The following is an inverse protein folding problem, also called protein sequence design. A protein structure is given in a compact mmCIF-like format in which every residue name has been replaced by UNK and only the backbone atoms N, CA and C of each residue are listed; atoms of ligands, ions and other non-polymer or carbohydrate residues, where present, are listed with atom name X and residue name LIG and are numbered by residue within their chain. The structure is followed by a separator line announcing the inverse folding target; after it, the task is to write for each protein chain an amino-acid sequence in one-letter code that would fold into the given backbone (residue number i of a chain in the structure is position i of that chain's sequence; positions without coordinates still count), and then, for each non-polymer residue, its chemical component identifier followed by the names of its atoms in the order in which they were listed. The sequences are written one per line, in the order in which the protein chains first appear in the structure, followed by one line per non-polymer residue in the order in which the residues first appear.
data_IF_356075066696
#
_entry.id   IF_356075066696
#
_cell.length_a   1.000
_cell.length_b   1.000
_cell.length_c   1.000
_cell.angle_alpha   90.00
_cell.angle_beta   90.00
_cell.angle_gamma   90.00
#
_symmetry.space_group_name_H-M   'P 1'
#
loop_
_entity.id
_entity.type
_entity.pdbx_description
1 polymer ?
#
# COMPACT_ATOMS: atom_id res chain seq x y z
N UNK A 1 14.31 -6.31 19.07
CA UNK A 1 14.59 -6.90 17.83
C UNK A 1 13.90 -6.28 16.86
N UNK A 2 14.70 -6.13 15.46
CA UNK A 2 14.13 -6.02 14.42
C UNK A 2 13.23 -6.97 14.12
N UNK A 3 11.87 -6.67 13.12
CA UNK A 3 10.79 -7.14 12.50
C UNK A 3 10.40 -6.77 11.39
N UNK A 4 9.91 -7.65 10.24
CA UNK A 4 9.78 -7.21 9.08
C UNK A 4 8.03 -7.65 8.98
N UNK A 5 7.28 -6.66 8.59
CA UNK A 5 6.37 -6.72 8.33
C UNK A 5 5.83 -6.99 6.92
N UNK A 6 4.80 -8.02 6.82
CA UNK A 6 4.55 -8.59 5.21
C UNK A 6 2.74 -8.28 5.59
N UNK A 7 2.57 -7.66 4.66
CA UNK A 7 0.72 -7.40 4.30
C UNK A 7 0.99 -7.58 2.64
N UNK A 8 -0.53 -8.62 1.88
CA UNK A 8 -1.16 -9.19 0.69
C UNK A 8 -1.34 -7.10 0.29
N UNK A 9 -0.81 -7.25 -1.33
CA UNK A 9 -1.73 -5.69 -1.68
C UNK A 9 -2.83 -5.03 -1.51
N UNK A 10 -3.44 -6.38 -1.79
CA UNK A 10 -5.22 -6.21 -1.82
C UNK A 10 -5.56 -5.78 -0.41
N UNK A 11 -4.84 -6.02 0.94
CA UNK A 11 -5.72 -5.78 1.83
C UNK A 11 -5.23 -4.29 2.72
N UNK A 12 -4.19 -3.64 1.51
CA UNK A 12 -4.24 -1.93 1.95
C UNK A 12 -5.07 -1.52 1.06
N UNK A 13 -6.14 -0.34 2.06
CA UNK A 13 -6.88 0.71 1.58
C UNK A 13 -6.27 1.98 1.04
N UNK A 14 -6.88 2.64 0.21
CA UNK A 14 -6.08 4.07 0.22
C UNK A 14 -6.95 4.97 0.16
N UNK A 15 -7.02 6.62 0.62
CA UNK A 15 -7.88 7.80 0.88
C UNK A 15 -9.17 7.51 2.08
N UNK A 16 -10.23 7.61 1.80
CA UNK A 16 -11.66 7.42 2.68
C UNK A 16 -12.12 6.17 3.25
N UNK A 17 -11.24 4.89 2.34
CA UNK A 17 -11.64 3.50 2.98
C UNK A 17 -10.59 2.91 4.05
N UNK A 18 -9.37 3.69 3.94
CA UNK A 18 -8.90 3.81 4.77
C UNK A 18 -8.60 4.23 6.65
N UNK A 19 -9.63 4.99 6.60
CA UNK A 19 -9.94 5.96 7.88
C UNK A 19 -10.13 5.41 9.13
N UNK A 20 -10.89 3.96 8.61
CA UNK A 20 -10.93 2.79 9.92
C UNK A 20 -9.76 1.94 10.35
N UNK A 21 -8.84 1.94 8.95
CA UNK A 21 -7.81 1.36 9.79
C UNK A 21 -7.10 1.75 10.80
N UNK A 22 -6.12 0.89 11.69
CA UNK A 22 -5.92 0.81 12.76
C UNK A 22 -4.59 1.64 12.55
N UNK A 23 -3.88 0.87 11.45
CA UNK A 23 -2.37 1.19 10.95
C UNK A 23 -2.87 1.87 9.76
N UNK A 24 -2.27 3.74 9.76
CA UNK A 24 -2.34 4.60 8.71
C UNK A 24 -1.25 5.23 8.62
N UNK A 25 -0.74 5.35 7.39
CA UNK A 25 0.74 5.88 6.83
C UNK A 25 0.30 6.78 5.45
N UNK A 26 0.84 7.87 5.05
CA UNK A 26 1.01 8.85 3.85
C UNK A 26 1.33 8.16 3.28
N UNK A 27 1.35 7.84 1.84
CA UNK A 27 2.26 7.31 0.67
C UNK A 27 2.20 8.03 -0.61
N UNK A 28 3.28 8.42 -1.21
CA UNK A 28 3.08 8.88 -2.45
C UNK A 28 2.79 8.19 -3.73
N UNK A 29 2.12 8.30 -4.58
CA UNK A 29 1.78 7.77 -5.93
C UNK A 29 2.65 7.92 -7.01
N UNK A 30 3.59 6.82 -6.94
CA UNK A 30 4.93 7.31 -8.29
C UNK A 30 4.41 6.04 -9.18
N UNK A 31 3.45 5.21 -9.14
CA UNK A 31 2.81 4.71 -10.89
C UNK A 31 1.59 3.94 -10.26
N UNK A 32 0.97 4.46 -11.79
CA UNK A 32 -0.36 2.77 -12.12
C UNK A 32 -0.07 2.00 -13.17
N UNK A 33 -0.23 0.49 -12.51
CA UNK A 33 -0.07 -0.35 -13.47
C UNK A 33 -0.97 -1.14 -14.02
N UNK A 34 -1.70 -1.27 -15.01
CA UNK A 34 -3.24 -1.83 -15.33
C UNK A 34 -3.00 -2.98 -15.85
N UNK A 35 -3.76 -4.16 -15.10
CA UNK A 35 -3.73 -5.60 -15.67
C UNK A 35 -5.27 -5.92 -15.61
N UNK A 36 -6.13 -5.47 -16.15
CA UNK A 36 -7.49 -5.80 -17.16
C UNK A 36 -8.09 -5.38 -15.83
N UNK A 37 -8.84 -6.32 -15.01
CA UNK A 37 -9.60 -6.37 -13.99
C UNK A 37 -9.50 -5.73 -12.49
N UNK A 38 -8.00 -5.23 -12.25
CA UNK A 38 -7.08 -4.45 -11.35
C UNK A 38 -6.18 -3.38 -12.11
N UNK A 39 -5.67 -2.75 -10.92
CA UNK A 39 -5.21 -1.91 -10.95
C UNK A 39 -3.93 -1.83 -9.63
N UNK A 40 -2.52 -1.86 -10.18
CA UNK A 40 -1.48 -2.10 -8.96
C UNK A 40 -0.75 -0.39 -8.90
N UNK A 41 -1.30 -0.15 -7.58
CA UNK A 41 -0.59 1.49 -7.23
C UNK A 41 0.71 1.30 -6.91
N UNK A 42 1.95 1.72 -7.37
CA UNK A 42 3.28 1.72 -6.60
C UNK A 42 3.15 3.22 -5.42
N UNK A 43 3.51 2.63 -4.72
CA UNK A 43 3.81 4.07 -3.72
C UNK A 43 4.96 3.78 -3.04
N UNK A 44 5.39 5.02 -2.63
CA UNK A 44 6.46 5.37 -1.91
C UNK A 44 6.08 5.51 -0.45
N UNK A 45 6.39 4.77 0.86
CA UNK A 45 5.73 4.96 1.96
C UNK A 45 6.80 4.28 3.13
N UNK A 46 6.51 5.36 3.99
CA UNK A 46 7.77 4.60 5.23
C UNK A 46 9.31 4.12 4.76
N UNK A 47 9.61 5.35 3.72
CA UNK A 47 10.91 4.98 3.84
C UNK A 47 11.09 3.91 2.44
N UNK A 48 10.20 3.11 1.73
CA UNK A 48 9.96 1.96 0.79
C UNK A 48 10.11 2.53 -0.30
N UNK A 49 10.45 2.61 -1.51
CA UNK A 49 10.06 3.01 -2.87
C UNK A 49 8.97 1.85 -4.07
N UNK A 50 9.15 0.54 -3.41
CA UNK A 50 8.63 -0.68 -4.14
C UNK A 50 7.58 -0.89 -3.11
N UNK A 51 6.67 -0.45 -2.92
CA UNK A 51 4.99 -0.52 -2.13
C UNK A 51 4.31 -0.56 -2.98
N UNK A 52 3.46 -1.85 -2.98
CA UNK A 52 2.38 -2.10 -4.09
C UNK A 52 0.89 -2.55 -3.25
N UNK A 53 0.40 -1.43 -3.64
CA UNK A 53 -1.41 -1.58 -3.73
C UNK A 53 -2.27 -2.14 -4.76
N UNK A 54 -3.02 -3.19 -4.53
CA UNK A 54 -3.98 -3.78 -5.75
C UNK A 54 -5.46 -3.64 -5.85
N UNK A 55 -5.77 -3.16 -6.49
CA UNK A 55 -7.57 -2.12 -6.42
C UNK A 55 -7.80 -3.23 -7.55
N UNK A 56 -9.04 -3.51 -7.38
CA UNK A 56 -10.08 -3.40 -8.31
C UNK A 56 -10.33 -2.64 -9.34
N UNK A 57 -10.19 -2.26 -10.71
CA UNK A 57 -10.84 -1.54 -11.33
C UNK A 57 -11.79 -0.30 -11.29
N UNK A 58 -12.35 -0.95 -10.67
CA UNK A 58 -14.16 -0.59 -10.44
C UNK A 58 -14.12 0.27 -9.34
N UNK A 59 -13.12 0.17 -8.00
CA UNK A 59 -12.72 0.97 -6.94
C UNK A 59 -11.48 2.16 -7.12
N UNK A 60 -11.13 2.28 -8.06
CA UNK A 60 -9.81 2.91 -8.20
C UNK A 60 -10.52 4.94 -8.18
N UNK A 61 -10.37 5.09 -7.89
CA UNK A 61 -10.34 6.81 -7.73
C UNK A 61 -10.00 7.46 -8.75
N UNK A 62 -10.74 8.11 -9.54
CA UNK A 62 -10.36 8.68 -10.68
C UNK A 62 -9.96 9.75 -10.78
N UNK A 63 -9.82 10.44 -9.41
CA UNK A 63 -9.00 12.00 -9.54
C UNK A 63 -7.90 11.10 -8.81
N UNK A 64 -7.63 10.20 -8.32
CA UNK A 64 -5.67 9.89 -7.85
C UNK A 64 -5.20 9.43 -9.25
N UNK A 65 -3.95 10.64 -9.04
CA UNK A 65 -3.14 10.74 -9.92
C UNK A 65 -1.52 10.74 -9.53
N UNK A 66 -0.46 9.98 -10.38
CA UNK A 66 0.80 10.29 -9.64
C UNK A 66 1.28 11.27 -9.35
N UNK A 67 1.97 11.46 -8.21
CA UNK A 67 2.57 12.85 -7.45
C UNK A 67 1.63 12.87 -6.06
N UNK A 68 0.32 12.03 -6.21
CA UNK A 68 -0.19 12.62 -4.96
C UNK A 68 0.43 11.67 -4.21
N UNK A 69 0.42 12.19 -2.57
CA UNK A 69 0.39 11.97 -1.14
C UNK A 69 -1.18 11.58 -0.71
N UNK A 70 -1.58 10.48 -0.55
CA UNK A 70 -2.72 9.69 0.00
C UNK A 70 -2.54 9.22 1.32
N UNK A 71 -3.33 8.96 2.28
CA UNK A 71 -3.58 8.19 3.28
C UNK A 71 -3.92 6.63 2.75
N UNK A 72 -2.93 5.77 3.57
CA UNK A 72 -3.16 4.13 3.20
C UNK A 72 -3.41 3.56 4.31
N UNK A 73 -3.75 2.71 4.74
CA UNK A 73 -4.10 1.85 6.01
C UNK A 73 -4.61 0.45 5.46
N UNK A 74 -4.36 -0.09 6.64
CA UNK A 74 -5.06 -1.52 7.09
C UNK A 74 -5.39 -2.17 8.08
N UNK A 75 -5.99 -3.18 8.32
CA UNK A 75 -6.41 -4.12 9.50
C UNK A 75 -5.37 -4.64 10.00
N UNK A 76 -5.19 -4.79 11.35
CA UNK A 76 -3.86 -5.65 12.17
C UNK A 76 -3.82 -7.03 11.58
N UNK A 77 -4.98 -7.63 11.85
CA UNK A 77 -5.55 -8.78 11.42
C UNK A 77 -4.47 -9.75 10.17
N UNK A 78 -4.51 -8.74 8.96
CA UNK A 78 -4.24 -8.56 7.72
C UNK A 78 -2.11 -8.83 7.70
N UNK A 79 -1.82 -8.60 8.96
CA UNK A 79 -0.26 -8.17 8.77
C UNK A 79 0.07 -9.63 9.47
N UNK A 80 1.05 -9.99 9.23
CA UNK A 80 2.20 -11.22 9.90
C UNK A 80 3.55 -9.97 9.91
N UNK A 81 4.00 -10.24 11.33
CA UNK A 81 5.44 -10.01 11.70
C UNK A 81 6.30 -11.36 11.20
N UNK A 82 7.48 -10.80 10.40
CA UNK A 82 8.47 -12.19 10.58
C UNK A 82 9.72 -11.36 10.93
N UNK A 83 11.22 -12.32 10.87
CA UNK A 83 12.02 -12.37 10.90
C UNK A 83 12.48 -11.28 10.28
N UNK A 84 13.27 -10.03 10.92
CA UNK A 84 13.66 -9.42 9.65
C UNK A 84 14.75 -9.46 9.09
N UNK A 85 14.19 -9.01 7.50
CA UNK A 85 15.24 -9.23 6.67
C UNK A 85 16.08 -8.49 6.67
N UNK A 86 17.24 -9.15 6.98
CA UNK A 86 18.95 -8.85 7.03
C UNK A 86 18.88 -7.97 5.73
N UNK A 87 19.17 -6.79 5.09
CA UNK A 87 19.48 -6.38 3.75
C UNK A 87 21.07 -7.23 3.13
N UNK A 88 20.42 -7.80 2.50
CA UNK A 88 21.88 -8.89 1.36
C UNK A 88 22.09 -8.08 0.65
N UNK A 89 23.39 -7.37 0.42
CA UNK A 89 24.04 -6.33 -0.40
C UNK A 89 24.03 -6.69 -1.19
#
# INVERSE_FOLDING_TARGET
EPVTLSIRPERVRLNGSSESCRNRFSGRVAEFIYLGDHVRVRLEVCGMSNFFVKQPIAELDTALAVGDVVPIGWQVEHVRALDPLLDSH
#
